data_IF_317937972455
#
_entry.id   IF_317937972455
#
_cell.length_a   1.000
_cell.length_b   1.000
_cell.length_c   1.000
_cell.angle_alpha   90.00
_cell.angle_beta   90.00
_cell.angle_gamma   90.00
#
_symmetry.space_group_name_H-M   'P 1'
#
loop_
_entity.id
_entity.type
_entity.pdbx_description
1 polymer ?
#
# COMPACT_ATOMS: atom_id res chain seq x y z
N UNK A 1 10.37 -16.14 -13.01
CA UNK A 1 9.40 -15.42 -12.53
C UNK A 1 10.38 -14.32 -11.47
N UNK A 2 10.78 -12.93 -11.92
CA UNK A 2 11.74 -12.46 -10.94
C UNK A 2 10.71 -11.12 -10.30
N UNK A 3 10.59 -10.80 -8.83
CA UNK A 3 10.25 -9.96 -8.10
C UNK A 3 11.40 -8.80 -8.42
N UNK A 4 11.28 -8.04 -8.87
CA UNK A 4 12.01 -6.41 -8.82
C UNK A 4 12.33 -6.26 -7.66
N UNK A 5 12.74 -6.63 -6.64
CA UNK A 5 12.90 -5.91 -5.67
C UNK A 5 14.54 -5.27 -5.38
N UNK A 6 14.69 -3.83 -6.59
CA UNK A 6 15.71 -3.15 -6.48
C UNK A 6 14.64 -2.21 -5.82
N UNK A 7 15.92 -1.31 -4.71
CA UNK A 7 15.65 -0.22 -4.19
C UNK A 7 15.46 0.56 -5.43
N UNK A 8 14.92 0.88 -5.66
CA UNK A 8 14.74 2.02 -7.19
C UNK A 8 13.33 2.53 -7.48
N UNK A 9 13.34 3.45 -6.70
CA UNK A 9 11.58 4.57 -6.67
C UNK A 9 11.11 4.74 -7.93
N UNK A 10 9.97 5.14 -8.19
CA UNK A 10 8.87 5.24 -8.55
C UNK A 10 8.68 6.70 -9.01
N UNK A 11 8.33 7.29 -9.71
CA UNK A 11 8.06 8.79 -9.88
C UNK A 11 7.09 8.87 -11.13
N UNK A 12 6.16 10.26 -11.06
CA UNK A 12 5.09 10.34 -12.25
C UNK A 12 5.63 11.65 -12.82
N UNK A 13 5.62 11.99 -13.64
CA UNK A 13 5.90 12.93 -14.36
C UNK A 13 5.07 14.85 -14.20
N UNK A 14 5.58 15.75 -13.24
CA UNK A 14 4.88 16.81 -12.60
C UNK A 14 5.23 17.93 -13.37
N UNK A 15 4.79 18.50 -14.93
CA UNK A 15 5.27 19.73 -15.33
C UNK A 15 6.77 19.26 -15.48
N UNK A 16 7.72 20.34 -15.61
CA UNK A 16 8.99 19.74 -16.25
C UNK A 16 10.01 18.69 -14.74
N UNK A 17 9.64 18.53 -13.06
CA UNK A 17 9.58 17.54 -12.58
C UNK A 17 9.30 16.22 -12.77
N UNK A 18 9.61 15.21 -11.77
CA UNK A 18 9.26 13.91 -11.20
C UNK A 18 9.12 13.89 -9.37
N UNK A 19 7.86 13.78 -9.42
CA UNK A 19 7.65 13.19 -8.56
C UNK A 19 7.70 11.56 -7.67
N UNK A 20 7.92 11.26 -6.40
CA UNK A 20 8.40 9.70 -6.33
C UNK A 20 6.35 9.77 -5.84
N UNK A 21 6.45 8.57 -6.30
CA UNK A 21 5.22 8.00 -6.00
C UNK A 21 5.17 6.39 -5.05
N UNK A 22 6.38 5.72 -5.37
CA UNK A 22 6.80 4.81 -4.19
C UNK A 22 8.69 4.27 -4.36
N UNK A 23 9.04 4.01 -3.19
CA UNK A 23 10.06 4.01 -3.24
C UNK A 23 10.49 2.28 -3.36
N UNK A 24 9.76 1.25 -3.63
CA UNK A 24 9.88 0.00 -3.65
C UNK A 24 8.34 -0.41 -4.32
N UNK A 25 8.51 -1.58 -5.04
CA UNK A 25 6.96 -1.98 -5.53
C UNK A 25 6.59 -2.80 -4.28
N UNK A 26 5.02 -2.23 -4.74
CA UNK A 26 4.17 -2.38 -3.32
C UNK A 26 4.38 -1.70 -2.43
N UNK A 27 4.76 -0.12 -2.42
CA UNK A 27 4.29 0.85 -1.58
C UNK A 27 3.63 1.68 -1.49
N UNK A 28 2.87 1.96 -0.93
CA UNK A 28 2.11 3.26 -1.19
C UNK A 28 2.50 4.51 -0.84
N UNK A 29 2.51 5.16 -1.67
CA UNK A 29 2.59 6.61 -2.26
C UNK A 29 2.63 7.65 -0.85
N UNK A 30 3.12 8.66 -0.80
CA UNK A 30 2.16 9.99 0.01
C UNK A 30 0.92 10.16 -0.50
N UNK A 31 0.13 10.49 -0.09
CA UNK A 31 -1.21 11.49 -0.82
C UNK A 31 -0.73 12.13 -1.78
N UNK A 32 -0.76 13.04 -2.80
CA UNK A 32 -0.57 13.92 -4.16
C UNK A 32 -1.15 14.09 -4.61
N UNK A 33 -1.28 15.26 -5.46
CA UNK A 33 -2.23 16.20 -5.96
C UNK A 33 -2.41 15.47 -7.27
N UNK A 34 -3.92 15.37 -8.03
CA UNK A 34 -3.64 15.11 -9.41
C UNK A 34 -4.88 15.91 -9.71
N UNK A 35 -4.75 16.33 -11.36
CA UNK A 35 -5.28 16.55 -11.97
C UNK A 35 -6.75 15.37 -12.52
N UNK A 36 -7.39 15.54 -12.67
CA UNK A 36 -8.82 14.79 -12.61
C UNK A 36 -8.72 14.55 -13.94
N UNK A 37 -8.59 13.10 -14.24
CA UNK A 37 -8.88 12.34 -15.78
C UNK A 37 -7.70 12.66 -17.00
N UNK A 38 -6.40 13.21 -16.30
CA UNK A 38 -4.98 13.06 -16.96
C UNK A 38 -4.19 12.09 -17.32
N UNK A 39 -3.81 11.52 -18.38
CA UNK A 39 -3.20 10.58 -18.41
C UNK A 39 -1.92 11.03 -17.43
N UNK A 40 -1.20 10.17 -16.98
CA UNK A 40 -0.08 10.07 -16.32
C UNK A 40 0.70 9.00 -16.25
N UNK A 41 2.27 9.26 -17.02
CA UNK A 41 3.21 8.57 -17.31
C UNK A 41 3.63 8.68 -16.04
N UNK A 42 4.02 6.68 -15.82
CA UNK A 42 5.08 6.45 -14.36
C UNK A 42 6.35 6.35 -14.84
N UNK A 43 7.16 6.73 -14.28
CA UNK A 43 8.79 5.82 -13.89
C UNK A 43 9.24 5.44 -13.33
N UNK A 44 10.13 4.36 -13.71
CA UNK A 44 11.32 3.79 -12.38
C UNK A 44 12.81 4.60 -12.95
N UNK A 45 13.21 4.52 -11.59
CA UNK A 45 14.67 5.55 -11.53
C UNK A 45 15.38 4.21 -11.87
N UNK A 46 16.73 4.42 -12.92
CA UNK A 46 17.61 3.40 -13.14
C UNK A 46 18.70 3.27 -13.26
N UNK A 47 19.25 3.69 -12.05
CA UNK A 47 20.80 4.01 -11.66
C UNK A 47 21.72 3.12 -11.85
N UNK A 48 22.33 3.95 -13.04
CA UNK A 48 23.91 3.30 -13.78
C UNK A 48 25.10 4.02 -13.16
N UNK A 49 26.27 2.77 -13.82
CA UNK A 49 27.47 4.01 -13.49
C UNK A 49 27.62 4.07 -15.29
N UNK A 50 28.00 5.76 -15.76
CA UNK A 50 28.72 6.19 -16.45
C UNK A 50 30.15 6.12 -16.61
N UNK A 51 30.75 5.89 -18.31
CA UNK A 51 32.03 5.73 -18.39
C UNK A 51 32.71 6.54 -17.45
N UNK A 52 32.63 7.59 -17.14
CA UNK A 52 33.42 7.86 -16.30
C UNK A 52 33.52 7.76 -14.82
N UNK A 53 32.82 6.54 -14.28
CA UNK A 53 32.58 5.96 -13.01
C UNK A 53 31.82 6.78 -12.20
N UNK A 54 30.96 7.88 -12.49
CA UNK A 54 30.03 8.65 -11.76
C UNK A 54 28.68 7.76 -11.87
N UNK A 55 28.25 7.56 -10.55
CA UNK A 55 26.65 7.16 -10.55
C UNK A 55 25.52 7.66 -10.68
N UNK A 56 24.80 7.82 -12.03
CA UNK A 56 24.11 8.36 -12.68
C UNK A 56 22.41 7.63 -13.12
N UNK A 57 21.34 8.86 -12.65
CA UNK A 57 19.98 8.08 -12.94
C UNK A 57 19.21 8.52 -14.11
N UNK A 58 18.80 7.29 -14.75
CA UNK A 58 17.80 7.64 -16.02
C UNK A 58 16.29 6.90 -15.65
N UNK A 59 14.86 7.70 -16.00
CA UNK A 59 14.07 7.54 -15.52
C UNK A 59 13.39 6.66 -16.84
N UNK A 60 12.92 6.05 -16.64
CA UNK A 60 12.23 5.08 -17.59
C UNK A 60 10.71 4.46 -17.30
N UNK A 61 9.94 5.34 -18.44
CA UNK A 61 8.29 5.13 -18.22
C UNK A 61 8.50 3.64 -18.31
N UNK A 62 7.44 3.18 -17.11
CA UNK A 62 6.82 1.65 -17.03
C UNK A 62 5.17 1.48 -17.26
N UNK A 63 4.73 2.59 -17.01
CA UNK A 63 3.34 2.51 -17.12
C UNK A 63 2.36 3.93 -17.81
N UNK A 64 1.55 4.13 -18.29
CA UNK A 64 0.95 5.00 -18.81
C UNK A 64 -0.75 4.85 -18.41
N UNK A 65 -0.91 5.58 -17.34
CA UNK A 65 -2.36 5.45 -16.44
C UNK A 65 -3.26 6.73 -16.02
N UNK A 66 -4.62 6.72 -16.68
CA UNK A 66 -5.35 7.57 -16.07
C UNK A 66 -6.18 7.42 -14.83
N UNK A 67 -5.63 8.36 -13.83
CA UNK A 67 -6.75 8.72 -12.31
C UNK A 67 -8.37 8.37 -12.92
N UNK A 68 -9.04 8.03 -12.79
CA UNK A 68 -9.93 7.72 -12.83
C UNK A 68 -11.10 8.60 -11.47
N UNK A 69 -12.26 8.90 -12.30
CA UNK A 69 -12.96 10.11 -11.43
C UNK A 69 -12.81 11.29 -10.93
N UNK A 70 -13.42 12.15 -10.15
CA UNK A 70 -13.23 13.88 -9.84
C UNK A 70 -11.55 13.87 -8.18
N UNK A 71 -11.01 12.85 -8.72
CA UNK A 71 -10.20 12.92 -7.36
C UNK A 71 -8.97 14.02 -7.60
N UNK A 72 -8.92 15.08 -6.18
CA UNK A 72 -8.01 15.73 -6.17
C UNK A 72 -6.39 15.61 -5.99
N UNK A 73 -6.56 14.42 -5.07
CA UNK A 73 -5.29 13.73 -4.11
C UNK A 73 -5.51 12.27 -4.24
N UNK A 74 -4.81 11.25 -4.35
CA UNK A 74 -4.53 9.76 -5.04
C UNK A 74 -3.44 9.34 -3.95
N UNK A 75 -3.70 8.63 -3.51
CA UNK A 75 -2.35 7.42 -2.90
C UNK A 75 -2.08 6.65 -4.65
N UNK A 76 -1.06 6.69 -4.85
CA UNK A 76 -0.60 5.57 -6.05
C UNK A 76 0.30 4.06 -5.38
N UNK A 77 -0.18 2.61 -5.79
CA UNK A 77 0.48 1.36 -5.34
C UNK A 77 1.40 1.21 -6.98
N UNK A 78 2.36 0.94 -7.32
CA UNK A 78 3.00 0.52 -8.28
C UNK A 78 3.55 -0.93 -7.85
N UNK A 79 2.62 -1.90 -8.60
CA UNK A 79 3.21 -3.43 -8.52
C UNK A 79 4.12 -3.97 -9.48
N UNK A 80 5.12 -4.47 -8.91
CA UNK A 80 5.46 -5.54 -10.42
C UNK A 80 5.17 -6.75 -10.75
N UNK A 81 4.30 -6.94 -12.29
CA UNK A 81 3.63 -8.70 -12.60
C UNK A 81 4.48 -9.78 -13.12
N UNK A 82 6.27 -9.06 -13.57
CA UNK A 82 7.11 -10.06 -14.31
C UNK A 82 7.52 -9.48 -15.43
N UNK A 83 8.85 -9.74 -15.88
CA UNK A 83 8.90 -9.35 -17.61
C UNK A 83 8.63 -7.61 -17.86
N UNK A 84 9.08 -6.88 -16.88
CA UNK A 84 8.70 -5.52 -17.34
C UNK A 84 6.99 -5.05 -16.95
N UNK A 85 6.51 -6.04 -17.10
CA UNK A 85 4.96 -4.88 -16.69
C UNK A 85 4.88 -4.72 -15.11
N UNK A 86 4.25 -3.68 -15.16
CA UNK A 86 4.28 -3.17 -14.09
C UNK A 86 2.51 -2.65 -14.04
N UNK A 87 1.72 -2.92 -12.64
CA UNK A 87 0.36 -2.59 -12.46
C UNK A 87 0.36 -1.46 -11.69
N UNK A 88 -0.01 -0.25 -12.14
CA UNK A 88 -0.55 0.57 -11.18
C UNK A 88 -2.14 0.92 -10.69
N UNK A 89 -2.35 1.26 -9.16
CA UNK A 89 -3.84 1.52 -8.99
C UNK A 89 -3.27 2.97 -7.98
N UNK A 90 -4.61 3.08 -8.17
CA UNK A 90 -4.60 4.53 -7.46
C UNK A 90 -6.31 4.65 -6.59
N UNK A 91 -5.86 5.61 -4.95
CA UNK A 91 -7.30 5.23 -4.47
C UNK A 91 -7.20 6.50 -4.20
N UNK A 92 -8.31 7.23 -4.31
CA UNK A 92 -8.94 8.08 -3.57
C UNK A 92 -8.57 8.63 -2.18
N UNK A 93 -8.13 9.62 -2.23
CA UNK A 93 -8.43 10.49 -0.73
C UNK A 93 -9.46 11.02 -0.12
N UNK A 94 -10.67 11.41 -1.84
CA UNK A 94 -11.51 12.41 -1.25
C UNK A 94 -12.85 11.70 -0.18
N UNK A 95 -13.39 12.70 0.63
CA UNK A 95 -13.90 11.94 2.11
C UNK A 95 -14.65 11.30 1.45
N UNK A 96 -15.25 11.57 0.21
CA UNK A 96 -16.89 11.00 -0.25
C UNK A 96 -16.47 9.44 -1.05
N UNK A 97 -15.08 9.20 -1.39
CA UNK A 97 -14.93 8.14 -1.91
C UNK A 97 -14.35 7.42 -0.39
N UNK A 98 -13.57 7.61 0.15
CA UNK A 98 -13.06 7.11 2.00
C UNK A 98 -13.33 8.02 3.01
N UNK A 99 -14.77 7.74 3.58
CA UNK A 99 -15.16 8.62 4.41
C UNK A 99 -13.93 8.59 5.74
N UNK A 100 -14.54 8.97 6.58
CA UNK A 100 -13.95 9.19 7.89
C UNK A 100 -14.43 8.06 8.89
N UNK A 101 -13.95 7.18 9.68
CA UNK A 101 -14.55 6.24 10.07
C UNK A 101 -13.98 4.94 9.57
N UNK A 102 -13.55 5.11 8.38
CA UNK A 102 -13.28 3.54 7.70
C UNK A 102 -12.33 3.25 7.65
N UNK A 103 -11.76 2.00 7.40
CA UNK A 103 -10.24 1.15 7.08
C UNK A 103 -10.95 0.27 5.48
N UNK A 104 -9.52 1.01 4.66
CA UNK A 104 -9.53 0.54 3.52
C UNK A 104 -8.83 -0.73 3.18
N UNK A 105 -8.83 -1.98 3.10
CA UNK A 105 -8.04 -3.17 2.89
C UNK A 105 -7.94 -3.50 1.32
N UNK A 106 -6.39 -3.98 1.09
CA UNK A 106 -5.93 -3.67 -0.33
C UNK A 106 -5.39 -4.86 -0.23
N UNK A 107 -5.60 -5.68 -1.21
CA UNK A 107 -5.08 -7.76 -1.19
C UNK A 107 -4.04 -7.21 -2.37
N UNK A 108 -2.58 -6.67 -2.42
CA UNK A 108 -1.67 -6.54 -3.31
C UNK A 108 -0.53 -8.26 -3.75
N UNK A 109 -1.56 -9.37 -2.74
CA UNK A 109 -0.83 -10.41 -3.12
C UNK A 109 -1.27 -10.77 -4.01
N UNK A 110 -1.02 -11.98 -4.91
CA UNK A 110 -0.99 -13.35 -5.73
C UNK A 110 -1.97 -14.06 -5.33
N UNK A 111 -2.08 -14.25 -4.03
CA UNK A 111 -3.50 -15.35 -3.57
C UNK A 111 -4.83 -14.01 -3.35
N UNK A 112 -5.85 -15.00 -3.07
CA UNK A 112 -7.16 -14.69 -2.19
C UNK A 112 -6.81 -14.58 -0.70
N UNK A 113 -7.10 -13.35 -0.08
CA UNK A 113 -7.55 -13.18 1.53
C UNK A 113 -8.99 -13.18 2.09
N UNK A 114 -9.13 -13.52 2.96
CA UNK A 114 -10.21 -13.17 4.09
C UNK A 114 -10.32 -12.23 5.24
N UNK A 115 -10.43 -10.87 5.12
CA UNK A 115 -10.20 -9.95 6.06
C UNK A 115 -11.14 -10.03 6.82
N UNK A 116 -11.43 -10.23 8.39
CA UNK A 116 -12.12 -9.65 9.37
C UNK A 116 -11.95 -7.98 9.65
N UNK A 117 -12.61 -7.23 9.47
CA UNK A 117 -12.63 -5.74 10.32
C UNK A 117 -13.77 -5.61 10.84
N UNK A 118 -13.54 -5.25 12.37
CA UNK A 118 -14.64 -5.22 13.58
C UNK A 118 -16.00 -6.29 13.24
N UNK A 119 -15.65 -7.62 12.80
CA UNK A 119 -16.94 -8.40 13.14
C UNK A 119 -17.25 -8.77 12.12
N UNK A 120 -16.86 -8.39 10.77
CA UNK A 120 -17.43 -8.27 9.28
C UNK A 120 -16.25 -9.14 8.90
N UNK A 121 -16.79 -10.25 7.92
CA UNK A 121 -15.17 -10.86 7.19
C UNK A 121 -15.90 -10.93 5.96
N UNK A 122 -14.65 -10.83 5.03
CA UNK A 122 -15.06 -10.89 3.23
C UNK A 122 -13.43 -11.22 2.92
N UNK A 123 -14.38 -12.03 1.37
CA UNK A 123 -12.70 -12.23 0.83
C UNK A 123 -12.30 -11.01 0.20
N UNK A 124 -10.90 -11.34 -0.34
CA UNK A 124 -10.51 -10.72 -1.21
C UNK A 124 -9.93 -10.93 -2.15
N UNK A 125 -9.99 -10.64 -3.43
CA UNK A 125 -8.76 -11.37 -4.33
C UNK A 125 -7.82 -11.05 -5.07
N UNK A 126 -6.51 -11.02 -5.32
CA UNK A 126 -5.76 -10.37 -6.08
C UNK A 126 -5.84 -8.97 -6.48
N UNK A 127 -5.12 -8.02 -5.92
CA UNK A 127 -5.59 -6.30 -6.57
C UNK A 127 -7.03 -6.07 -5.85
N UNK A 128 -8.04 -6.40 -5.24
CA UNK A 128 -9.10 -6.14 -4.94
C UNK A 128 -8.76 -4.68 -3.59
N UNK A 129 -9.45 -4.16 -3.50
CA UNK A 129 -9.96 -3.37 -2.53
C UNK A 129 -11.00 -3.36 -1.80
N UNK A 130 -11.15 -3.23 -0.79
CA UNK A 130 -12.30 -2.89 -0.39
C UNK A 130 -12.43 -1.35 1.25
N UNK A 131 -13.49 -1.63 1.46
CA UNK A 131 -13.61 -0.23 2.24
C UNK A 131 -14.32 -0.98 3.79
N UNK A 132 -14.21 -0.43 4.75
CA UNK A 132 -15.04 -1.58 5.86
C UNK A 132 -15.33 -0.32 6.65
N UNK A 133 -16.67 -0.24 7.55
CA UNK A 133 -16.86 0.91 8.64
C UNK A 133 -16.76 -0.04 10.03
N UNK A 134 -15.54 -0.74 10.27
CA UNK A 134 -15.18 -1.43 12.08
C UNK A 134 -16.58 -1.02 12.87
N UNK A 135 -16.87 -2.30 13.49
CA UNK A 135 -18.03 -1.71 14.64
C UNK A 135 -16.42 -1.45 15.64
N UNK A 136 -16.74 -0.53 16.44
CA UNK A 136 -16.04 0.10 17.52
C UNK A 136 -16.47 -0.25 18.95
N UNK A 137 -15.15 -0.47 19.91
CA UNK A 137 -15.62 -0.44 21.04
C UNK A 137 -15.97 0.74 22.09
N UNK A 138 -16.11 0.28 23.07
CA UNK A 138 -16.15 2.23 24.11
C UNK A 138 -14.62 2.75 23.68
N UNK A 139 -13.62 2.14 23.64
CA UNK A 139 -12.17 2.40 23.64
C UNK A 139 -11.82 3.09 22.10
N UNK A 140 -13.10 2.67 21.37
CA UNK A 140 -12.77 2.96 19.62
C UNK A 140 -11.72 1.91 19.03
N UNK A 141 -11.79 0.98 19.55
CA UNK A 141 -10.97 -0.40 19.27
C UNK A 141 -12.07 -1.12 18.52
N UNK A 142 -11.01 -1.94 17.56
CA UNK A 142 -11.64 -3.59 16.96
C UNK A 142 -10.75 -4.38 16.28
N UNK A 143 -10.92 -5.35 16.65
CA UNK A 143 -10.19 -6.75 15.56
C UNK A 143 -10.39 -6.45 14.04
N UNK A 144 -8.94 -6.85 14.23
CA UNK A 144 -8.52 -6.82 12.69
C UNK A 144 -7.75 -8.58 12.14
N UNK A 145 -8.50 -8.85 11.54
CA UNK A 145 -7.95 -10.45 11.30
C UNK A 145 -7.96 -10.49 9.48
N UNK A 146 -6.65 -11.08 9.18
CA UNK A 146 -6.60 -11.62 7.62
C UNK A 146 -5.76 -13.09 7.68
N UNK A 147 -6.27 -13.22 6.95
CA UNK A 147 -6.13 -15.09 6.49
C UNK A 147 -5.91 -15.13 5.33
N UNK A 148 -4.86 -15.91 5.02
CA UNK A 148 -4.78 -16.24 3.46
C UNK A 148 -5.21 -17.82 3.13
N UNK A 149 -5.77 -18.17 2.07
CA UNK A 149 -6.13 -19.54 1.84
C UNK A 149 -5.44 -20.06 0.83
N UNK A 150 -4.47 -20.89 1.84
CA UNK A 150 -3.27 -22.20 0.90
C UNK A 150 -4.08 -23.36 0.94
N UNK A 151 -4.04 -24.37 -0.13
CA UNK A 151 -4.49 -25.74 -0.23
C UNK A 151 -5.83 -26.40 0.45
N UNK A 152 -6.88 -25.22 0.63
CA UNK A 152 -8.05 -25.53 1.85
C UNK A 152 -7.66 -25.40 2.84
N UNK A 153 -6.73 -24.50 3.09
CA UNK A 153 -6.53 -24.13 4.82
C UNK A 153 -6.35 -22.96 4.83
N UNK A 154 -7.49 -21.93 6.45
CA UNK A 154 -7.32 -20.78 5.87
C UNK A 154 -6.05 -20.73 6.94
N UNK A 155 -4.73 -19.68 6.85
CA UNK A 155 -4.04 -19.67 7.87
C UNK A 155 -3.91 -18.27 8.17
N UNK A 156 -3.79 -18.14 9.27
CA UNK A 156 -4.14 -16.60 9.87
C UNK A 156 -2.83 -15.58 9.89
N UNK A 157 -2.79 -14.72 9.21
CA UNK A 157 -1.74 -14.03 8.67
C UNK A 157 -1.42 -12.77 9.56
N UNK A 158 -2.76 -12.19 10.46
CA UNK A 158 -3.23 -10.72 11.23
C UNK A 158 -3.87 -11.65 11.88
N UNK A 159 -3.77 -10.74 13.32
CA UNK A 159 -4.66 -10.74 13.95
C UNK A 159 -4.32 -10.29 15.34
N UNK A 160 -4.91 -9.09 15.52
CA UNK A 160 -4.34 -7.54 16.34
C UNK A 160 -6.22 -6.78 16.56
N UNK A 161 -5.45 -6.17 17.84
CA UNK A 161 -6.46 -5.00 18.23
C UNK A 161 -5.94 -3.73 17.37
N UNK A 162 -7.11 -3.17 16.72
CA UNK A 162 -6.55 -2.09 16.11
C UNK A 162 -7.53 -0.43 16.94
N UNK A 163 -6.86 0.97 17.05
CA UNK A 163 -7.76 1.62 17.67
C UNK A 163 -7.93 2.42 16.21
N UNK A 164 -9.41 2.82 15.99
CA UNK A 164 -9.97 4.07 14.87
C UNK A 164 -9.70 5.24 15.96
N UNK A 165 -9.39 6.56 16.27
CA UNK A 165 -9.72 8.11 16.82
C UNK A 165 -10.77 8.60 15.49
N UNK A 166 -11.48 9.37 16.29
CA UNK A 166 -12.38 10.45 15.68
C UNK A 166 -11.85 10.98 14.70
N UNK A 167 -12.69 11.05 13.37
CA UNK A 167 -12.41 11.59 12.06
C UNK A 167 -11.16 11.03 11.40
N UNK A 168 -10.97 9.91 11.39
CA UNK A 168 -9.58 9.16 11.06
C UNK A 168 -9.68 8.15 9.88
N UNK A 169 -8.82 7.88 9.34
CA UNK A 169 -8.84 7.01 7.79
C UNK A 169 -7.71 6.24 8.32
N UNK A 170 -8.09 4.85 7.52
CA UNK A 170 -7.09 3.72 7.82
C UNK A 170 -6.93 2.86 6.55
N UNK A 171 -5.62 3.08 5.88
CA UNK A 171 -5.64 2.24 5.24
C UNK A 171 -4.27 0.77 4.99
N UNK A 172 -5.18 -0.23 5.32
CA UNK A 172 -4.50 -1.11 5.56
C UNK A 172 -3.76 -1.64 4.01
N UNK A 173 -2.78 -2.33 4.72
CA UNK A 173 -2.02 -2.84 2.92
C UNK A 173 -2.15 -4.30 3.02
N UNK A 174 -2.13 -5.22 2.48
CA UNK A 174 -1.81 -6.64 2.50
C UNK A 174 -0.63 -6.56 1.23
N UNK A 175 0.50 -7.05 1.20
CA UNK A 175 1.55 -7.94 0.43
C UNK A 175 1.60 -9.15 0.47
N UNK A 176 1.66 -9.97 -0.58
CA UNK A 176 2.48 -11.44 -0.57
C UNK A 176 3.10 -11.38 -1.74
N UNK A 177 4.43 -11.66 -1.91
CA UNK A 177 5.49 -11.90 -2.34
C UNK A 177 5.39 -13.74 -2.84
N UNK A 178 5.93 -14.16 -3.97
CA UNK A 178 6.37 -15.12 -4.08
C UNK A 178 7.95 -15.62 -3.18
N UNK A 179 8.49 -14.99 -2.84
CA UNK A 179 9.48 -15.13 -1.61
C UNK A 179 9.19 -15.16 -0.77
N UNK A 180 7.81 -15.28 -0.59
CA UNK A 180 7.20 -15.27 0.81
C UNK A 180 6.82 -14.31 1.86
N UNK A 181 7.94 -13.23 1.09
CA UNK A 181 8.41 -11.58 1.88
C UNK A 181 6.87 -11.19 2.39
N UNK A 182 6.60 -11.22 3.43
CA UNK A 182 5.39 -10.36 3.63
C UNK A 182 5.85 -8.31 4.06
N UNK A 183 5.68 -7.74 3.54
CA UNK A 183 5.82 -6.35 3.85
C UNK A 183 4.93 -6.04 4.94
N UNK A 184 5.24 -5.96 6.66
CA UNK A 184 4.62 -4.84 7.19
C UNK A 184 5.76 -4.02 8.18
N UNK A 185 5.47 -3.18 7.98
CA UNK A 185 6.02 -2.00 8.37
C UNK A 185 6.55 -2.27 10.28
N UNK A 186 7.81 -2.54 10.23
CA UNK A 186 8.23 -2.64 11.54
C UNK A 186 8.59 -1.29 12.29
N UNK A 187 8.75 -1.21 13.77
CA UNK A 187 8.88 0.18 14.18
C UNK A 187 10.33 0.82 13.94
N UNK A 188 11.10 0.45 13.24
CA UNK A 188 12.36 0.34 12.85
C UNK A 188 12.14 0.86 11.27
N UNK A 189 11.33 0.54 10.64
CA UNK A 189 11.21 0.97 9.03
C UNK A 189 10.17 2.34 9.41
N UNK A 190 9.43 2.56 10.36
CA UNK A 190 8.32 3.90 10.30
C UNK A 190 9.14 4.47 10.83
N UNK A 191 10.45 4.64 11.65
CA UNK A 191 11.22 5.43 12.18
C UNK A 191 12.22 5.63 11.08
N UNK A 192 12.70 4.65 10.19
CA UNK A 192 13.08 5.21 8.49
C UNK A 192 12.73 5.54 7.56
N UNK A 193 10.83 5.34 7.76
CA UNK A 193 9.83 5.24 6.28
C UNK A 193 9.14 7.29 6.77
N UNK A 194 9.53 6.87 8.02
CA UNK A 194 8.21 8.35 8.74
C UNK A 194 6.82 7.58 9.02
N UNK A 195 5.93 8.29 9.58
CA UNK A 195 4.59 7.97 10.25
C UNK A 195 3.75 8.12 8.79
N UNK A 196 2.85 7.46 8.97
CA UNK A 196 2.25 7.56 7.69
C UNK A 196 1.25 8.97 7.26
N UNK A 197 0.67 9.47 6.13
CA UNK A 197 0.61 10.58 6.41
C UNK A 197 -1.11 10.87 7.03
N UNK A 198 -1.41 11.98 7.60
CA UNK A 198 -2.36 12.93 8.63
C UNK A 198 -3.54 12.01 8.11
N UNK A 199 -4.19 11.00 8.78
CA UNK A 199 -5.61 10.86 8.65
C UNK A 199 -5.35 8.97 7.54
N UNK A 200 -4.16 8.56 7.90
CA UNK A 200 -3.67 7.65 7.45
C UNK A 200 -3.25 6.63 8.52
N UNK A 201 -3.42 5.51 8.86
CA UNK A 201 -2.67 4.61 9.80
C UNK A 201 -1.76 3.31 9.27
N UNK A 202 -0.23 2.67 9.25
CA UNK A 202 -0.22 1.47 8.77
C UNK A 202 -0.55 0.44 9.71
N UNK A 203 -0.83 -0.64 9.43
CA UNK A 203 -1.05 -1.75 10.68
C UNK A 203 0.38 -1.94 10.74
N UNK A 204 0.83 -1.45 11.72
CA UNK A 204 2.24 -1.65 12.60
C UNK A 204 2.06 -2.61 14.14
N UNK A 205 2.95 -3.62 13.74
CA UNK A 205 3.24 -3.81 14.87
C UNK A 205 4.36 -3.24 16.13
N UNK A 206 3.27 -3.10 17.38
CA UNK A 206 4.09 -3.04 18.55
C UNK A 206 4.46 -4.16 18.83
N UNK A 207 5.76 -4.81 19.46
CA UNK A 207 6.26 -5.55 20.07
C UNK A 207 5.81 -5.27 21.56
N UNK A 208 4.88 -5.74 21.88
CA UNK A 208 4.03 -6.07 23.03
C UNK A 208 4.99 -7.25 23.85
N UNK A 209 6.64 -7.18 24.01
CA UNK A 209 6.83 -8.42 24.91
C UNK A 209 5.78 -8.55 25.81
N UNK A 210 5.23 -9.99 25.57
CA UNK A 210 4.30 -10.83 26.62
C UNK A 210 5.45 -11.37 27.30
N UNK A 211 5.54 -10.60 28.75
CA UNK A 211 5.82 -11.40 29.71
C UNK A 211 5.41 -12.34 30.10
N UNK A 212 5.66 -13.82 29.64
CA UNK A 212 4.62 -14.91 30.28
C UNK A 212 5.09 -14.95 32.15
N UNK A 213 4.00 -14.47 32.52
CA UNK A 213 4.05 -14.91 33.72
C UNK A 213 4.06 -16.88 34.04
#
# INVERSE_FOLDING_TARGET
MFLDESKTAYFIKEGDGYQSVSPYPYSISPAFEVSPRSPREVFKEVKFVDDSGEERSRYVEIAQIEVEGDASSVLAVVAFKGSDQYQVRYYSENEDEFPSGTVRVINLGQKPIAASVGGGVFPLVPGEAKLMEPKLDHKRRFFTRVAEKDSEQWNILYDDVTILRANERMTGLVVYSPSGMRHTYTESEILEYGPPPPGHYWLSYSDSIREKN
#
